data_IF_934846593830
#
_entry.id   IF_934846593830
#
_cell.length_a   1.000
_cell.length_b   1.000
_cell.length_c   1.000
_cell.angle_alpha   90.00
_cell.angle_beta   90.00
_cell.angle_gamma   90.00
#
_symmetry.space_group_name_H-M   'P 1'
#
loop_
_entity.id
_entity.type
_entity.pdbx_description
1 polymer ?
#
# COMPACT_ATOMS: atom_id res chain seq x y z
N UNK A 1 -6.36 19.58 2.42
CA UNK A 1 -5.62 18.71 3.11
C UNK A 1 -4.83 19.18 4.42
N UNK A 2 -4.51 18.22 5.81
CA UNK A 2 -3.76 18.49 6.93
C UNK A 2 -2.32 19.08 6.79
N UNK A 3 -1.72 17.46 6.00
CA UNK A 3 -0.29 17.60 5.39
C UNK A 3 -0.08 16.86 3.97
N UNK A 4 1.15 17.56 3.63
CA UNK A 4 1.63 16.49 2.16
C UNK A 4 2.70 15.55 2.73
N UNK A 5 2.67 15.47 3.93
CA UNK A 5 3.53 14.23 4.28
C UNK A 5 3.32 12.94 4.84
N UNK A 6 2.60 12.42 3.40
CA UNK A 6 1.88 10.85 3.34
C UNK A 6 2.25 10.39 2.31
N UNK A 7 1.95 8.79 2.56
CA UNK A 7 3.00 8.07 1.32
C UNK A 7 1.61 7.31 1.18
N UNK A 8 1.16 6.74 -0.25
CA UNK A 8 -0.05 5.95 -0.80
C UNK A 8 0.49 4.61 -0.80
N UNK A 9 -0.05 3.93 0.00
CA UNK A 9 0.32 1.99 0.15
C UNK A 9 -0.45 0.98 -0.33
N UNK A 10 -0.27 0.11 -0.56
CA UNK A 10 -1.00 -0.79 -1.67
C UNK A 10 0.24 -1.81 -1.51
N UNK A 11 0.17 -3.18 -0.71
CA UNK A 11 0.59 -4.56 -0.14
C UNK A 11 -0.31 -5.57 -1.14
N UNK A 12 0.84 -6.82 -1.89
CA UNK A 12 -0.03 -7.83 -2.19
C UNK A 12 0.20 -9.14 -1.16
N UNK A 13 -0.07 -10.01 -0.95
CA UNK A 13 -0.15 -11.23 0.33
C UNK A 13 -0.19 -12.19 -0.20
N UNK A 14 0.62 -13.55 0.27
CA UNK A 14 0.68 -14.72 0.00
C UNK A 14 -0.68 -15.43 0.45
N UNK A 15 -1.19 -15.05 2.05
CA UNK A 15 -2.38 -15.23 2.41
C UNK A 15 -2.60 -13.41 3.22
N UNK A 16 -3.91 -13.75 3.59
CA UNK A 16 -4.57 -12.74 4.68
C UNK A 16 -4.16 -13.67 6.00
N UNK A 17 -3.43 -14.67 6.59
CA UNK A 17 -2.82 -15.14 8.10
C UNK A 17 -1.55 -14.53 8.03
N UNK A 18 -1.76 -13.63 8.96
CA UNK A 18 -0.52 -12.94 9.80
C UNK A 18 1.02 -13.36 10.02
N UNK A 19 0.25 -14.91 10.64
CA UNK A 19 1.35 -15.61 11.21
C UNK A 19 1.89 -16.07 9.98
N UNK A 20 1.35 -16.78 9.14
CA UNK A 20 2.25 -17.82 7.99
C UNK A 20 2.27 -16.92 6.50
N UNK A 21 1.54 -15.54 6.54
CA UNK A 21 1.58 -14.70 5.34
C UNK A 21 2.76 -13.83 5.01
N UNK A 22 2.93 -13.79 3.74
CA UNK A 22 3.90 -12.42 3.76
C UNK A 22 3.61 -11.63 2.59
N UNK A 23 4.53 -10.32 2.14
CA UNK A 23 3.99 -9.57 0.74
C UNK A 23 5.08 -10.47 -0.08
N UNK A 24 4.27 -10.21 -1.32
CA UNK A 24 4.68 -11.05 -2.23
C UNK A 24 4.79 -9.38 -3.17
N UNK A 25 4.30 -8.79 -3.14
CA UNK A 25 5.01 -7.00 -3.80
C UNK A 25 3.97 -5.96 -2.93
N UNK A 26 4.83 -4.81 -3.10
CA UNK A 26 4.47 -4.17 -2.54
C UNK A 26 4.65 -2.59 -3.47
N UNK A 27 3.54 -1.49 -2.96
CA UNK A 27 4.05 0.25 -3.80
C UNK A 27 3.80 1.16 -2.85
N UNK A 28 4.73 2.01 -3.14
CA UNK A 28 4.95 3.21 -2.40
C UNK A 28 4.61 4.48 -3.02
N UNK A 29 3.73 5.40 -3.01
CA UNK A 29 3.60 6.81 -3.99
C UNK A 29 3.41 7.70 -3.11
N UNK A 30 4.16 9.15 -3.51
CA UNK A 30 3.92 10.14 -3.23
C UNK A 30 3.32 11.13 -3.47
N UNK A 31 2.77 11.89 -3.40
CA UNK A 31 1.91 13.02 -3.70
C UNK A 31 2.25 13.49 -4.36
N UNK A 32 3.59 13.75 -5.13
CA UNK A 32 4.08 14.18 -6.33
C UNK A 32 3.80 13.08 -7.49
N UNK A 33 3.81 11.78 -7.49
CA UNK A 33 3.64 10.47 -8.37
C UNK A 33 4.82 9.78 -8.72
N UNK A 34 5.70 10.84 -7.95
CA UNK A 34 7.04 9.57 -7.67
C UNK A 34 6.96 7.96 -6.71
N UNK A 35 7.23 7.06 -7.30
CA UNK A 35 7.05 5.97 -6.75
C UNK A 35 8.07 4.84 -6.20
N UNK A 36 8.00 4.27 -5.52
CA UNK A 36 8.56 2.85 -5.04
C UNK A 36 8.17 1.62 -5.70
N UNK A 37 8.45 0.27 -6.45
CA UNK A 37 7.50 -0.71 -6.17
C UNK A 37 8.48 -1.94 -6.05
N UNK A 38 8.09 -2.44 -5.08
CA UNK A 38 9.39 -4.04 -5.49
C UNK A 38 7.97 -5.42 -5.28
N UNK A 39 9.06 -6.30 -5.63
CA UNK A 39 8.24 -7.71 -5.76
C UNK A 39 9.38 -8.45 -4.56
N UNK A 40 8.53 -9.03 -3.41
CA UNK A 40 9.77 -9.81 -2.11
C UNK A 40 9.96 -11.24 -3.01
N UNK A 41 11.33 -11.85 -1.93
CA UNK A 41 11.01 -13.27 -1.49
C UNK A 41 10.17 -13.43 -0.73
N UNK A 42 9.41 -14.66 -1.15
CA UNK A 42 8.46 -15.24 0.32
C UNK A 42 8.90 -16.60 0.55
N UNK A 43 10.34 -16.99 0.14
CA UNK A 43 10.47 -18.56 0.75
C UNK A 43 9.37 -19.52 0.65
N UNK A 44 9.29 -20.62 1.67
CA UNK A 44 7.72 -21.57 2.11
C UNK A 44 6.62 -20.80 2.02
N UNK A 45 6.22 -19.30 2.66
CA UNK A 45 5.07 -19.43 3.06
C UNK A 45 4.12 -19.43 1.80
N UNK A 46 2.76 -20.03 2.79
CA UNK A 46 1.66 -20.40 1.67
C UNK A 46 0.85 -19.06 0.84
N UNK A 47 0.89 -19.62 0.14
CA UNK A 47 -0.01 -18.92 -1.12
C UNK A 47 -1.45 -19.27 -1.30
N UNK A 48 -2.22 -18.49 -1.23
CA UNK A 48 -3.43 -18.79 -0.98
C UNK A 48 -4.16 -19.37 -2.77
N UNK A 49 -4.95 -20.15 -2.65
CA UNK A 49 -5.16 -20.39 -3.95
C UNK A 49 -6.29 -19.03 -5.19
N UNK A 50 -6.95 -18.35 -4.45
CA UNK A 50 -7.19 -16.98 -4.93
C UNK A 50 -6.22 -15.64 -5.46
N UNK A 51 -4.75 -16.14 -4.54
CA UNK A 51 -3.64 -15.03 -4.64
C UNK A 51 -2.94 -15.58 -6.04
N UNK A 52 -2.68 -17.18 -5.58
CA UNK A 52 -1.62 -17.43 -7.04
C UNK A 52 -2.78 -17.48 -8.40
N UNK A 53 -4.11 -17.55 -8.54
CA UNK A 53 -4.59 -17.47 -9.56
C UNK A 53 -4.65 -16.00 -10.00
N UNK A 54 -4.85 -15.13 -9.14
CA UNK A 54 -5.16 -13.69 -9.55
C UNK A 54 -3.94 -12.34 -9.41
N UNK A 55 -3.23 -12.77 -8.38
CA UNK A 55 -2.22 -12.13 -7.64
C UNK A 55 -0.91 -12.31 -8.81
N UNK A 56 -0.34 -13.34 -8.74
CA UNK A 56 1.18 -14.13 -8.57
C UNK A 56 1.21 -13.87 -10.54
N UNK A 57 0.07 -14.29 -11.22
CA UNK A 57 0.43 -14.04 -12.98
C UNK A 57 0.52 -12.38 -13.03
N UNK A 58 0.45 -11.52 -12.33
CA UNK A 58 0.90 -10.09 -12.32
C UNK A 58 2.46 -9.33 -12.08
N UNK A 59 2.57 -10.59 -11.32
CA UNK A 59 4.14 -10.52 -10.63
C UNK A 59 4.89 -10.58 -12.06
N UNK A 60 6.43 -9.59 -12.66
CA UNK A 60 6.69 -9.91 -13.43
C UNK A 60 8.32 -9.11 -13.04
N UNK A 61 8.55 -8.66 -11.91
CA UNK A 61 9.99 -7.80 -11.65
C UNK A 61 10.77 -8.56 -11.08
N UNK A 62 11.79 -8.41 -10.98
CA UNK A 62 13.24 -9.76 -10.03
C UNK A 62 13.00 -9.15 -8.91
N UNK A 63 12.71 -10.39 -7.66
CA UNK A 63 12.30 -10.12 -6.31
C UNK A 63 13.34 -9.70 -5.21
N UNK A 64 13.38 -9.18 -4.59
CA UNK A 64 14.16 -9.01 -3.82
C UNK A 64 14.13 -9.20 -2.22
N UNK A 65 14.97 -9.50 -1.62
CA UNK A 65 14.97 -10.06 -0.38
C UNK A 65 14.64 -8.80 0.83
N UNK A 66 14.04 -9.38 1.77
CA UNK A 66 13.34 -8.41 3.33
C UNK A 66 14.65 -7.08 3.38
N UNK A 67 15.72 -7.32 3.76
CA UNK A 67 17.10 -6.63 3.63
C UNK A 67 17.08 -5.40 2.68
N UNK A 68 17.07 -6.04 1.30
CA UNK A 68 17.55 -5.29 0.48
C UNK A 68 15.73 -4.21 0.37
N UNK A 69 14.33 -4.77 0.62
CA UNK A 69 13.02 -4.25 -0.02
C UNK A 69 13.40 -2.88 1.44
N UNK A 70 14.17 -3.12 2.50
CA UNK A 70 13.80 -2.69 3.91
C UNK A 70 15.03 -0.94 3.34
N UNK A 71 15.90 -1.61 3.07
CA UNK A 71 16.78 -0.40 2.51
C UNK A 71 16.43 0.23 1.43
N UNK A 72 15.67 -0.20 0.43
CA UNK A 72 15.19 0.85 -0.83
C UNK A 72 13.90 1.88 0.06
N UNK A 73 13.10 0.85 0.52
CA UNK A 73 11.86 1.70 0.83
C UNK A 73 13.01 3.05 2.08
N UNK A 74 13.27 2.70 2.96
CA UNK A 74 14.28 3.91 3.53
C UNK A 74 14.90 5.41 3.02
N UNK A 75 15.63 4.25 1.73
CA UNK A 75 15.78 5.66 0.76
C UNK A 75 15.01 6.40 0.26
N UNK A 76 13.85 5.42 -0.15
CA UNK A 76 12.71 6.56 -1.02
C UNK A 76 12.01 7.47 0.06
N UNK A 77 11.63 6.77 1.36
CA UNK A 77 11.30 7.67 2.36
C UNK A 77 11.35 8.69 2.98
N UNK A 78 12.85 8.39 2.92
CA UNK A 78 13.84 9.01 3.57
C UNK A 78 13.85 9.66 5.09
N UNK A 79 14.22 10.44 5.66
CA UNK A 79 13.89 10.76 7.12
C UNK A 79 12.53 11.32 7.32
N UNK A 80 11.43 11.88 6.61
CA UNK A 80 10.63 12.65 6.49
C UNK A 80 9.39 12.30 7.75
N UNK A 81 9.56 10.71 8.11
CA UNK A 81 8.26 9.50 8.88
C UNK A 81 6.82 10.10 7.95
N UNK A 82 6.65 10.32 6.74
CA UNK A 82 4.88 10.40 6.28
C UNK A 82 4.22 9.60 6.93
N UNK A 83 2.89 10.07 7.26
CA UNK A 83 1.83 9.33 7.50
C UNK A 83 1.54 8.29 6.33
N UNK A 84 1.79 6.70 6.70
CA UNK A 84 1.21 5.76 5.62
C UNK A 84 -0.01 5.47 5.20
N UNK A 85 -0.80 5.91 3.98
CA UNK A 85 -2.28 6.23 3.78
C UNK A 85 -2.71 5.00 2.80
N UNK A 86 -3.05 3.88 3.25
CA UNK A 86 -3.70 2.76 2.55
C UNK A 86 -5.12 2.54 2.54
N UNK A 87 -5.88 1.37 1.36
CA UNK A 87 -7.29 1.74 1.36
C UNK A 87 -8.18 1.33 2.39
N UNK A 88 -7.66 0.21 2.56
CA UNK A 88 -7.91 -1.08 3.99
C UNK A 88 -6.80 -1.62 5.23
N UNK A 89 -6.24 -0.74 5.65
CA UNK A 89 -5.04 -0.69 6.37
C UNK A 89 -4.61 -1.86 6.99
N UNK A 90 -5.97 -2.68 7.90
CA UNK A 90 -5.89 -3.41 8.39
C UNK A 90 -4.58 -4.12 8.35
N UNK A 91 -4.42 -4.91 6.89
CA UNK A 91 -3.54 -6.25 6.55
C UNK A 91 -2.16 -5.05 5.98
N UNK A 92 -2.25 -4.53 5.22
CA UNK A 92 -1.25 -3.27 4.65
C UNK A 92 -0.23 -3.26 6.05
N UNK A 93 -0.66 -2.51 6.72
CA UNK A 93 0.27 -2.54 8.07
C UNK A 93 0.94 -3.42 9.02
N UNK A 94 -0.28 -4.22 9.03
CA UNK A 94 0.70 -5.41 9.89
C UNK A 94 1.46 -5.98 8.82
N UNK A 95 1.68 -6.26 7.37
CA UNK A 95 2.63 -6.68 6.85
C UNK A 95 3.83 -5.79 6.52
N UNK A 96 3.02 -4.31 6.02
CA UNK A 96 5.16 -3.50 6.10
C UNK A 96 5.52 -3.75 7.27
N UNK A 97 4.49 -3.83 8.33
CA UNK A 97 5.70 -3.78 10.11
C UNK A 97 6.25 -4.54 10.10
N UNK A 98 5.99 -5.92 9.57
CA UNK A 98 6.65 -6.90 9.70
C UNK A 98 8.12 -7.08 8.76
N UNK A 99 7.79 -5.99 7.77
CA UNK A 99 8.81 -6.46 7.27
C UNK A 99 9.60 -4.99 7.37
N UNK A 100 9.61 -3.94 7.66
CA UNK A 100 10.32 -2.75 8.04
C UNK A 100 10.80 -3.02 9.34
N UNK A 101 10.26 -3.70 10.50
CA UNK A 101 10.48 -4.19 11.89
C UNK A 101 9.94 -2.94 12.66
N UNK A 102 9.22 -3.01 13.62
CA UNK A 102 7.97 -2.42 14.48
C UNK A 102 8.92 -2.61 15.79
N UNK A 103 9.68 -2.34 16.33
CA UNK A 103 10.47 -3.18 17.69
C UNK A 103 10.15 -2.11 18.90
N UNK A 104 9.73 -1.10 18.60
CA UNK A 104 9.40 -0.10 19.90
C UNK A 104 8.73 0.57 19.30
N UNK A 105 7.73 1.59 19.64
CA UNK A 105 7.00 3.41 19.43
C UNK A 105 7.86 3.79 19.26
N UNK A 106 9.63 3.98 19.31
CA UNK A 106 9.98 4.78 18.69
C UNK A 106 11.51 4.15 18.09
N UNK A 107 11.45 3.07 17.59
CA UNK A 107 12.56 2.22 17.24
C UNK A 107 12.16 0.97 16.02
N UNK A 108 10.97 2.03 15.11
CA UNK A 108 10.79 0.96 13.69
C UNK A 108 9.39 2.17 13.53
N UNK A 109 8.93 2.85 14.05
CA UNK A 109 8.34 4.16 13.35
C UNK A 109 8.88 5.21 13.06
N UNK A 110 10.60 4.84 12.50
CA UNK A 110 11.28 5.55 12.17
C UNK A 110 11.67 5.88 10.31
N UNK A 111 10.85 5.01 9.53
CA UNK A 111 10.61 5.34 8.13
C UNK A 111 9.37 5.76 8.07
N UNK A 112 8.00 5.31 9.19
CA UNK A 112 6.44 6.16 8.81
C UNK A 112 6.13 6.40 10.10
N UNK A 113 5.57 7.48 10.13
CA UNK A 113 4.64 7.43 11.12
C UNK A 113 3.88 6.79 11.96
N UNK A 114 3.74 6.23 13.33
CA UNK A 114 3.11 4.98 13.93
C UNK A 114 1.40 5.03 13.78
N UNK A 115 0.80 6.29 13.34
CA UNK A 115 -0.52 6.30 12.85
C UNK A 115 -0.81 6.47 11.53
N UNK A 116 -0.76 4.85 10.90
CA UNK A 116 -0.83 4.90 9.72
C UNK A 116 -2.74 5.39 9.38
N UNK A 117 -3.13 6.01 8.20
CA UNK A 117 -4.49 6.48 7.62
C UNK A 117 -4.66 5.30 7.00
N UNK A 118 -6.09 5.53 7.40
CA UNK A 118 -7.16 4.36 6.93
C UNK A 118 -7.88 4.84 6.20
N UNK A 119 -7.96 4.55 4.74
CA UNK A 119 -8.64 5.78 3.46
C UNK A 119 -10.39 5.22 3.82
N UNK A 120 -10.61 4.07 4.29
CA UNK A 120 -12.11 3.89 4.24
C UNK A 120 -12.68 4.29 5.33
N UNK A 121 -11.92 5.11 6.47
CA UNK A 121 -12.32 5.84 7.53
C UNK A 121 -12.78 6.92 7.16
N UNK A 122 -11.60 7.37 6.20
CA UNK A 122 -11.96 8.91 5.45
C UNK A 122 -13.79 8.88 4.56
N UNK A 123 -13.58 7.84 3.70
CA UNK A 123 -14.86 7.47 2.85
C UNK A 123 -15.93 7.57 4.05
N UNK A 124 -15.66 6.68 5.12
CA UNK A 124 -16.96 6.73 5.96
C UNK A 124 -17.81 7.54 6.67
N UNK A 125 -16.34 9.12 7.26
CA UNK A 125 -16.64 10.23 7.31
C UNK A 125 -17.36 11.17 6.75
N UNK A 126 -17.09 10.94 5.56
CA UNK A 126 -17.58 11.52 4.09
C UNK A 126 -19.03 11.40 4.00
N UNK A 127 -19.73 9.85 4.35
CA UNK A 127 -20.86 9.44 3.96
C UNK A 127 -20.97 8.89 2.59
N UNK A 128 -19.68 8.28 2.23
CA UNK A 128 -19.32 6.99 1.33
C UNK A 128 -19.19 5.47 1.60
N UNK A 129 -19.89 4.42 0.69
CA UNK A 129 -19.64 3.34 1.63
C UNK A 129 -18.19 3.26 1.84
N UNK A 130 -17.21 2.50 2.31
CA UNK A 130 -16.00 2.20 2.72
C UNK A 130 -16.05 0.92 2.01
N UNK A 131 -17.11 0.48 1.63
CA UNK A 131 -16.99 -0.97 0.62
C UNK A 131 -16.94 -0.60 -0.77
N UNK A 132 -17.43 0.43 -1.01
CA UNK A 132 -17.30 0.82 -2.87
C UNK A 132 -15.78 0.36 -3.49
N UNK A 133 -15.66 -0.28 -4.35
CA UNK A 133 -14.65 -0.82 -4.98
C UNK A 133 -14.19 0.53 -5.60
N UNK A 134 -12.87 0.45 -6.00
CA UNK A 134 -11.82 1.91 -6.13
C UNK A 134 -12.28 2.47 -7.46
N UNK A 135 -12.22 1.59 -8.47
CA UNK A 135 -12.55 1.36 -10.10
C UNK A 135 -14.35 2.41 -9.66
N UNK A 136 -14.98 1.59 -9.23
CA UNK A 136 -16.55 2.61 -9.14
C UNK A 136 -16.29 3.89 -8.23
N UNK A 137 -15.67 3.77 -7.17
CA UNK A 137 -15.54 5.33 -6.52
C UNK A 137 -15.15 6.30 -7.77
N UNK A 138 -13.71 5.72 -8.59
CA UNK A 138 -13.04 7.10 -9.44
C UNK A 138 -14.07 7.36 -10.48
N UNK A 139 -14.89 6.05 -10.68
CA UNK A 139 -15.75 6.72 -11.71
C UNK A 139 -16.71 7.91 -11.44
N UNK A 140 -17.28 7.35 -10.43
CA UNK A 140 -18.35 8.59 -9.79
C UNK A 140 -17.72 9.76 -9.57
N UNK A 141 -16.53 10.10 -8.76
CA UNK A 141 -15.84 11.10 -8.98
C UNK A 141 -15.23 11.72 -9.82
N UNK A 142 -15.48 11.11 -10.93
CA UNK A 142 -14.66 11.18 -12.04
C UNK A 142 -13.00 12.03 -12.40
N UNK A 143 -12.48 10.86 -11.43
CA UNK A 143 -10.93 10.46 -11.41
C UNK A 143 -10.69 9.73 -11.98
N UNK A 144 -9.35 10.05 -12.72
CA UNK A 144 -8.87 9.72 -14.09
C UNK A 144 -8.11 7.98 -13.25
N UNK A 145 -8.34 7.06 -14.16
CA UNK A 145 -8.11 5.68 -13.86
C UNK A 145 -6.77 5.73 -14.20
N UNK A 146 -5.38 5.21 -13.46
CA UNK A 146 -4.03 5.08 -14.48
C UNK A 146 -3.75 5.00 -15.33
N UNK A 147 -2.96 4.75 -16.20
CA UNK A 147 -2.49 4.12 -17.34
C UNK A 147 -2.01 2.79 -17.13
N UNK A 148 -2.40 2.04 -18.17
CA UNK A 148 -2.51 0.46 -17.79
C UNK A 148 -2.79 0.06 -16.26
N UNK A 149 -3.90 0.58 -15.73
CA UNK A 149 -4.45 -0.03 -14.43
C UNK A 149 -4.27 -1.76 -14.35
N UNK A 150 -3.89 -2.24 -13.43
CA UNK A 150 -4.32 -4.01 -13.32
C UNK A 150 -4.61 -3.61 -11.73
N UNK A 151 -5.78 -4.47 -11.33
CA UNK A 151 -6.36 -4.87 -10.61
C UNK A 151 -5.58 -5.74 -10.04
N UNK A 152 -5.14 -6.34 -8.54
CA UNK A 152 -4.81 -6.47 -7.71
C UNK A 152 -2.84 -6.44 -8.00
N UNK A 153 -2.68 -5.70 -8.43
CA UNK A 153 -1.29 -4.78 -8.48
C UNK A 153 -0.81 -3.58 -7.82
N UNK A 154 -0.27 -4.11 -6.68
CA UNK A 154 0.14 -3.26 -5.83
C UNK A 154 0.44 -1.71 -6.24
N UNK A 155 1.67 -0.98 -7.60
CA UNK A 155 1.38 0.00 -8.11
C UNK A 155 -0.03 0.97 -8.60
N UNK A 156 -0.34 0.07 -9.35
CA UNK A 156 -2.10 0.42 -9.83
C UNK A 156 -2.93 1.00 -8.58
N UNK A 157 -3.29 -0.50 -7.71
CA UNK A 157 -4.43 0.30 -6.84
C UNK A 157 -3.56 1.20 -5.90
N UNK A 158 -2.28 1.14 -5.11
CA UNK A 158 -1.85 2.22 -4.62
C UNK A 158 -2.02 3.62 -5.19
N UNK A 159 -1.37 3.82 -6.97
CA UNK A 159 -1.54 4.83 -7.48
C UNK A 159 -3.16 5.60 -7.78
N UNK A 160 -4.58 4.73 -8.02
CA UNK A 160 -5.51 4.97 -8.01
C UNK A 160 -6.03 5.52 -6.50
N UNK A 161 -5.50 4.86 -5.51
CA UNK A 161 -5.58 5.62 -4.04
C UNK A 161 -5.41 6.96 -3.86
N UNK A 162 -3.65 7.40 -4.04
CA UNK A 162 -3.26 8.40 -4.22
C UNK A 162 -4.71 9.30 -5.25
N UNK A 163 -4.51 9.05 -6.06
CA UNK A 163 -5.77 10.10 -7.15
C UNK A 163 -7.11 9.92 -6.28
N UNK A 164 -7.86 9.04 -5.74
CA UNK A 164 -9.14 9.41 -4.76
C UNK A 164 -8.86 10.11 -4.07
N UNK A 165 -7.38 9.87 -2.92
CA UNK A 165 -7.28 10.76 -1.41
C UNK A 165 -6.82 12.18 -2.12
N UNK A 166 -6.20 12.36 -3.05
CA UNK A 166 -6.11 13.54 -3.56
C UNK A 166 -7.33 14.67 -3.84
N UNK A 167 -8.49 14.19 -4.43
CA UNK A 167 -9.61 14.64 -4.89
C UNK A 167 -10.54 14.50 -3.95
N UNK A 168 -10.69 13.86 -2.57
CA UNK A 168 -10.86 13.86 -1.37
C UNK A 168 -10.92 15.20 -0.69
N UNK A 169 -9.36 15.25 -0.71
CA UNK A 169 -8.57 16.19 0.01
C UNK A 169 -8.64 17.98 -0.80
N UNK A 170 -8.92 18.13 -1.73
CA UNK A 170 -9.33 18.61 -2.48
C UNK A 170 -10.89 19.60 -2.40
N UNK A 171 -11.96 18.84 -1.76
CA UNK A 171 -13.03 19.07 -2.24
C UNK A 171 -13.64 19.18 -0.18
#
# INVERSE_FOLDING_TARGET
MFSDNVIFFDGEFTTLDPTTGRLLSLALVKPSGEYLYLELETGDAPVHPWTAEHVVPLLAASKVSDEEARKKIREFVGNGRPFLVAKTNQFDWVFLAKLIGIQKKDEGGDIFNWRPIDFTSILFGRGVDPSTPSMVLAKDMGVEIPENFREHHALSDAQLLRALYLKFATT
#
